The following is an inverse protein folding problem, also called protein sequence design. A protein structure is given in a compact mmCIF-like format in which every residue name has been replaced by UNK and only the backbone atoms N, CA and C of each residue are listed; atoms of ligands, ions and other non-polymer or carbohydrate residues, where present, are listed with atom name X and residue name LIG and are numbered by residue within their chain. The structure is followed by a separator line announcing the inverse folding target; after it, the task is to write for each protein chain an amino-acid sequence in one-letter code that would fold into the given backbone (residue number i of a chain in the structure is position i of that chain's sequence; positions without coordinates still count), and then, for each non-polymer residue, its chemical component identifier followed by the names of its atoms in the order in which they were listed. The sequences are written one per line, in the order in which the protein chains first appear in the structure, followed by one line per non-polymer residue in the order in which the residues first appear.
data_IF_096793620970
#
_entry.id   IF_096793620970
#
_cell.length_a   1.000
_cell.length_b   1.000
_cell.length_c   1.000
_cell.angle_alpha   90.00
_cell.angle_beta   90.00
_cell.angle_gamma   90.00
#
_symmetry.space_group_name_H-M   'P 1'
#
loop_
_entity.id
_entity.type
_entity.pdbx_description
1 polymer ?
#
# COMPACT_ATOMS: atom_id res chain seq x y z
N UNK A 1 -1.89 -39.40 -14.50
CA UNK A 1 -1.14 -39.80 -13.50
C UNK A 1 -0.65 -38.31 -14.54
N UNK A 2 -0.61 -37.16 -13.67
CA UNK A 2 0.33 -35.83 -14.24
C UNK A 2 1.54 -35.61 -13.21
N UNK A 3 2.46 -36.25 -13.62
CA UNK A 3 3.84 -35.80 -13.04
C UNK A 3 4.54 -34.37 -13.68
N UNK A 4 4.09 -33.27 -12.34
CA UNK A 4 4.09 -31.64 -11.73
C UNK A 4 5.64 -32.08 -11.66
N UNK A 5 6.34 -31.76 -12.46
CA UNK A 5 7.89 -30.82 -12.57
C UNK A 5 8.00 -29.96 -11.94
N UNK A 6 8.68 -30.28 -10.83
CA UNK A 6 9.07 -29.27 -9.67
C UNK A 6 10.33 -28.35 -10.53
N UNK A 7 9.91 -27.11 -10.34
CA UNK A 7 10.90 -25.97 -11.28
C UNK A 7 12.05 -26.08 -9.90
N UNK A 8 13.22 -25.67 -10.52
CA UNK A 8 14.12 -25.92 -9.14
C UNK A 8 14.49 -24.43 -8.72
N UNK A 9 14.28 -23.80 -7.28
CA UNK A 9 14.46 -22.64 -7.38
C UNK A 9 15.27 -21.95 -7.78
N UNK A 10 15.22 -20.65 -8.24
CA UNK A 10 16.28 -19.78 -8.93
C UNK A 10 16.81 -19.21 -8.15
N UNK A 11 18.23 -19.39 -8.24
CA UNK A 11 19.39 -18.97 -7.62
C UNK A 11 19.50 -17.17 -7.18
N UNK A 12 19.21 -16.84 -6.08
CA UNK A 12 19.26 -15.38 -5.90
C UNK A 12 20.61 -14.71 -7.08
N UNK A 13 20.33 -14.08 -7.61
CA UNK A 13 21.16 -13.41 -8.01
C UNK A 13 22.29 -12.52 -7.62
N UNK A 14 23.61 -12.73 -7.60
CA UNK A 14 24.48 -11.88 -6.99
C UNK A 14 24.55 -10.54 -7.11
N UNK A 15 24.22 -9.36 -5.77
CA UNK A 15 24.29 -8.41 -5.64
C UNK A 15 25.46 -7.44 -6.86
N UNK A 16 24.62 -6.93 -7.66
CA UNK A 16 25.04 -5.86 -8.39
C UNK A 16 26.21 -4.67 -7.91
N UNK A 17 27.41 -5.13 -7.96
CA UNK A 17 28.56 -4.37 -7.50
C UNK A 17 27.98 -2.51 -7.77
N UNK A 18 27.88 -1.84 -6.54
CA UNK A 18 26.88 -0.25 -6.36
C UNK A 18 28.03 0.40 -7.01
N UNK A 19 27.77 1.32 -8.00
CA UNK A 19 28.68 2.20 -8.25
C UNK A 19 28.99 3.06 -7.37
N UNK A 20 30.46 3.26 -8.02
CA UNK A 20 31.27 4.34 -6.58
C UNK A 20 30.76 5.76 -6.39
N UNK A 21 29.73 5.99 -6.86
CA UNK A 21 28.93 7.38 -6.38
C UNK A 21 27.20 6.97 -6.95
N UNK A 22 26.86 7.10 -5.69
CA UNK A 22 24.88 6.95 -5.61
C UNK A 22 24.95 8.46 -5.51
N UNK A 23 24.16 8.98 -6.58
CA UNK A 23 23.29 10.18 -6.37
C UNK A 23 21.54 9.71 -6.13
N UNK A 24 20.84 10.25 -5.83
CA UNK A 24 19.41 9.83 -5.44
C UNK A 24 18.86 9.67 -3.93
N UNK A 25 17.75 8.82 -3.88
CA UNK A 25 17.37 8.44 -2.80
C UNK A 25 18.25 7.56 -2.48
N UNK A 26 18.41 7.50 -1.20
CA UNK A 26 18.69 5.89 -0.56
C UNK A 26 18.42 4.21 -0.77
N UNK A 27 19.38 3.21 -0.65
CA UNK A 27 18.87 2.29 -1.22
C UNK A 27 17.78 1.80 -0.03
N UNK A 28 16.60 1.27 -0.90
CA UNK A 28 15.01 1.05 -0.12
C UNK A 28 16.03 -0.41 1.11
N UNK A 29 16.99 -1.18 0.57
CA UNK A 29 17.46 -1.93 1.93
C UNK A 29 17.56 -1.87 3.45
N UNK A 30 18.26 0.13 3.16
CA UNK A 30 18.86 0.19 4.39
C UNK A 30 16.95 0.62 5.60
N UNK A 31 16.28 0.71 4.72
CA UNK A 31 14.64 0.85 5.58
C UNK A 31 13.65 -0.08 5.45
N UNK A 32 14.20 -1.36 5.12
CA UNK A 32 13.27 -3.24 5.41
C UNK A 32 13.30 -3.34 6.34
N UNK A 33 11.97 -3.90 6.71
CA UNK A 33 11.69 -4.95 8.24
C UNK A 33 12.65 -6.11 7.63
N UNK A 34 13.26 -6.30 9.01
CA UNK A 34 14.21 -6.88 9.06
C UNK A 34 13.97 -8.50 8.66
N UNK A 35 12.72 -8.69 8.72
CA UNK A 35 12.08 -10.30 8.00
C UNK A 35 12.38 -10.40 6.49
N UNK A 36 11.69 -9.14 5.91
CA UNK A 36 12.10 -9.13 4.10
C UNK A 36 13.27 -8.66 4.05
N UNK A 37 14.22 -8.21 4.87
CA UNK A 37 15.30 -8.11 3.84
C UNK A 37 16.58 -9.33 4.32
N UNK A 38 15.89 -10.21 5.36
CA UNK A 38 16.35 -12.04 5.58
C UNK A 38 16.12 -12.18 3.97
N UNK A 39 14.96 -12.23 4.05
CA UNK A 39 13.97 -13.26 2.75
C UNK A 39 14.05 -12.56 1.37
N UNK A 40 14.87 -11.43 1.00
CA UNK A 40 14.66 -10.87 -0.05
C UNK A 40 14.52 -11.55 -1.11
N UNK A 41 13.29 -11.64 -2.17
CA UNK A 41 13.42 -12.57 -3.48
C UNK A 41 13.36 -13.84 -3.06
N UNK A 42 12.91 -14.29 -2.10
CA UNK A 42 12.94 -16.04 -1.27
C UNK A 42 11.66 -16.33 -0.65
N UNK A 43 10.46 -15.80 -1.37
CA UNK A 43 9.18 -15.74 -0.95
C UNK A 43 8.62 -17.35 -1.69
N UNK A 44 8.26 -17.86 -0.76
CA UNK A 44 7.25 -19.34 -0.91
C UNK A 44 5.92 -19.11 -1.41
N UNK A 45 5.08 -18.84 -1.04
CA UNK A 45 3.66 -18.05 -0.77
C UNK A 45 3.04 -17.27 -0.25
N UNK A 46 1.81 -16.89 -0.82
CA UNK A 46 1.26 -15.64 0.12
C UNK A 46 -0.41 -15.79 -0.04
N UNK A 47 -1.11 -15.37 1.08
CA UNK A 47 -2.33 -15.46 1.28
C UNK A 47 -3.28 -13.95 1.92
N UNK A 48 -4.35 -14.22 1.98
CA UNK A 48 -5.09 -13.17 2.26
C UNK A 48 -6.21 -13.97 3.53
N UNK A 49 -5.83 -13.62 4.97
CA UNK A 49 -6.61 -14.30 6.07
C UNK A 49 -7.85 -13.15 6.36
N UNK A 50 -7.87 -12.26 5.82
CA UNK A 50 -8.98 -11.27 5.72
C UNK A 50 -8.73 -10.00 5.34
N UNK A 51 -10.03 -9.24 5.10
CA UNK A 51 -9.39 -7.73 4.19
C UNK A 51 -8.73 -7.46 4.89
N UNK A 52 -7.91 -6.42 4.52
CA UNK A 52 -6.60 -5.74 4.51
C UNK A 52 -5.29 -6.09 5.25
N UNK A 53 -5.36 -7.43 5.07
CA UNK A 53 -4.05 -8.51 5.83
C UNK A 53 -3.50 -9.20 4.56
N UNK A 54 -2.71 -9.02 4.80
CA UNK A 54 -1.99 -10.00 3.60
C UNK A 54 -0.54 -10.74 4.66
N UNK A 55 -0.65 -12.42 4.16
CA UNK A 55 0.16 -13.02 4.59
C UNK A 55 1.02 -13.69 3.91
N UNK A 56 2.48 -13.96 4.08
CA UNK A 56 3.47 -13.88 3.59
C UNK A 56 4.39 -14.81 4.03
N UNK A 57 4.49 -16.30 3.60
CA UNK A 57 5.96 -17.05 4.09
C UNK A 57 7.08 -17.46 3.23
N UNK A 58 7.93 -17.63 3.40
CA UNK A 58 9.23 -17.12 2.96
C UNK A 58 9.63 -19.16 2.63
N UNK A 59 11.00 -19.50 1.93
CA UNK A 59 11.14 -20.60 1.76
C UNK A 59 12.00 -20.56 3.21
N UNK A 60 12.34 -20.07 4.29
CA UNK A 60 13.13 -20.29 5.37
C UNK A 60 12.13 -20.63 6.58
N UNK A 61 10.85 -20.39 6.50
CA UNK A 61 9.75 -20.58 7.34
C UNK A 61 9.65 -19.59 8.25
N UNK A 62 10.46 -18.60 7.60
CA UNK A 62 9.97 -17.07 8.09
C UNK A 62 8.53 -16.15 7.85
N UNK A 63 7.83 -15.80 8.69
CA UNK A 63 6.46 -15.06 8.41
C UNK A 63 6.34 -14.19 8.39
N UNK A 64 5.90 -12.89 7.60
CA UNK A 64 5.05 -11.29 7.60
C UNK A 64 3.78 -11.50 7.21
N UNK A 65 2.85 -10.45 8.46
CA UNK A 65 2.10 -10.09 8.22
C UNK A 65 2.09 -8.82 7.75
N UNK A 66 1.31 -8.79 6.64
CA UNK A 66 1.18 -6.82 6.37
C UNK A 66 0.04 -6.39 6.50
N UNK A 67 -0.38 -5.20 7.20
CA UNK A 67 -1.71 -4.95 7.19
C UNK A 67 -1.94 -3.58 6.78
N UNK A 68 -2.92 -3.61 6.03
CA UNK A 68 -3.22 -2.31 5.27
C UNK A 68 -4.08 -1.59 5.53
N UNK A 69 -3.94 -0.30 5.44
CA UNK A 69 -4.64 1.34 6.32
C UNK A 69 -5.12 2.02 5.13
N UNK A 70 -6.19 2.59 4.95
CA UNK A 70 -6.14 3.79 3.79
C UNK A 70 -6.12 5.20 4.76
N UNK A 71 -4.91 6.10 4.11
CA UNK A 71 -4.67 7.46 4.48
C UNK A 71 -4.84 8.61 3.66
N UNK A 72 -4.82 9.35 4.22
CA UNK A 72 -4.55 10.64 3.60
C UNK A 72 -3.15 11.16 2.36
N UNK A 73 -3.32 11.71 1.63
CA UNK A 73 -1.72 11.81 0.89
C UNK A 73 -1.11 13.08 1.39
N UNK A 74 -2.13 14.20 2.26
CA UNK A 74 -1.20 15.19 3.44
C UNK A 74 -1.80 14.95 4.36
N UNK A 75 -1.24 14.81 5.23
CA UNK A 75 -1.04 14.47 7.12
C UNK A 75 0.10 15.72 7.37
N UNK A 76 -0.64 15.84 8.92
CA UNK A 76 -0.23 17.14 10.14
C UNK A 76 1.11 15.71 10.65
N UNK A 77 2.18 16.00 10.96
CA UNK A 77 3.49 16.26 11.77
C UNK A 77 2.64 15.18 12.79
N UNK A 78 1.55 15.27 13.36
CA UNK A 78 0.96 14.87 14.60
C UNK A 78 0.44 13.49 14.21
N UNK A 79 -0.22 13.43 13.41
CA UNK A 79 -1.15 12.18 12.19
C UNK A 79 0.33 11.29 12.52
N UNK A 80 1.55 11.63 11.22
CA UNK A 80 2.91 10.99 11.16
C UNK A 80 3.30 10.59 12.61
N UNK A 81 3.64 11.24 13.39
CA UNK A 81 4.18 11.00 14.94
C UNK A 81 3.11 8.98 15.12
N UNK A 82 1.74 9.73 15.45
CA UNK A 82 0.86 8.97 16.10
C UNK A 82 0.95 7.22 15.02
N UNK A 83 0.99 7.61 13.66
CA UNK A 83 1.15 5.74 12.91
C UNK A 83 2.79 5.77 13.19
N UNK A 84 3.75 6.40 13.46
CA UNK A 84 5.04 6.58 13.63
C UNK A 84 5.34 5.17 15.17
N UNK A 85 4.41 5.55 16.60
CA UNK A 85 3.94 5.06 17.61
C UNK A 85 3.53 3.77 17.33
N UNK A 86 2.08 3.32 16.47
CA UNK A 86 1.70 2.59 16.19
C UNK A 86 2.83 1.47 15.30
N UNK A 87 3.49 2.33 14.63
CA UNK A 87 4.37 1.23 14.15
C UNK A 87 5.81 0.47 14.87
N UNK A 88 6.00 1.77 15.29
CA UNK A 88 6.93 1.02 16.67
C UNK A 88 6.37 0.19 17.87
N UNK A 89 5.34 0.38 17.98
CA UNK A 89 4.37 -0.97 19.60
C UNK A 89 4.29 -2.08 18.57
N UNK A 90 3.91 -1.93 17.31
CA UNK A 90 3.05 -3.51 16.25
C UNK A 90 4.28 -4.02 15.29
N UNK A 91 4.69 -3.34 14.64
CA UNK A 91 5.32 -3.28 13.43
C UNK A 91 6.76 -3.36 13.54
N UNK A 92 7.84 -3.46 14.60
CA UNK A 92 8.65 -3.48 14.58
C UNK A 92 9.50 -1.82 14.13
N UNK A 93 8.90 -0.58 14.30
CA UNK A 93 9.08 0.43 13.43
C UNK A 93 9.19 0.70 11.97
N UNK A 94 9.18 0.01 11.61
CA UNK A 94 8.63 -0.06 9.95
C UNK A 94 7.17 0.16 9.28
N UNK A 95 6.94 0.91 8.36
CA UNK A 95 5.87 1.40 7.63
C UNK A 95 6.12 1.70 6.57
N UNK A 96 5.71 1.36 4.70
CA UNK A 96 5.31 1.09 4.11
C UNK A 96 4.24 2.10 2.85
N UNK A 97 4.81 3.33 2.56
CA UNK A 97 3.45 3.89 1.79
C UNK A 97 3.12 3.35 0.42
N UNK A 98 1.79 3.16 0.37
CA UNK A 98 1.47 2.74 -0.90
C UNK A 98 1.05 3.73 -2.21
N UNK A 99 1.56 3.72 -3.58
CA UNK A 99 1.10 4.53 -4.70
C UNK A 99 -0.47 5.24 -4.83
N UNK A 100 -1.11 3.93 -4.07
CA UNK A 100 -2.84 4.93 -4.00
C UNK A 100 -3.07 5.15 -2.50
N UNK A 101 -2.10 5.68 -1.58
CA UNK A 101 -2.47 6.38 -0.32
C UNK A 101 -2.90 5.47 1.20
N UNK A 102 -2.45 4.41 0.46
CA UNK A 102 -2.72 3.15 1.93
C UNK A 102 -1.06 3.46 2.52
N UNK A 103 -1.29 3.28 3.93
CA UNK A 103 0.08 2.66 4.58
C UNK A 103 -0.39 0.96 5.01
N UNK A 104 0.97 0.45 5.33
CA UNK A 104 1.39 -0.70 5.39
C UNK A 104 2.24 -0.46 6.27
N UNK A 105 1.74 -1.68 7.43
CA UNK A 105 2.33 -2.49 8.76
C UNK A 105 2.78 -3.71 8.14
N UNK A 106 4.03 -4.04 8.61
CA UNK A 106 4.57 -5.38 8.32
C UNK A 106 5.21 -5.67 10.08
N UNK A 107 4.32 -6.87 10.26
CA UNK A 107 4.42 -7.70 11.50
C UNK A 107 4.70 -9.03 11.41
N UNK A 108 5.94 -9.10 11.94
CA UNK A 108 7.00 -10.65 11.94
C UNK A 108 5.74 -11.66 13.27
N UNK A 109 4.66 -11.15 14.25
CA UNK A 109 3.91 -12.44 14.47
C UNK A 109 2.90 -12.29 14.75
N UNK A 110 2.04 -12.70 14.41
CA UNK A 110 0.63 -13.33 13.96
C UNK A 110 -0.37 -12.62 15.19
N UNK A 111 -0.44 -13.03 16.46
CA UNK A 111 -0.75 -12.08 17.36
C UNK A 111 -0.94 -10.77 17.84
N UNK A 112 0.08 -9.68 16.83
CA UNK A 112 -0.10 -8.55 17.01
C UNK A 112 -1.23 -7.98 15.73
N UNK A 113 -1.19 -8.57 14.86
CA UNK A 113 -2.11 -8.11 13.77
C UNK A 113 -3.76 -7.57 14.17
N UNK A 114 -4.51 -8.01 15.12
CA UNK A 114 -5.46 -8.20 15.97
C UNK A 114 -5.60 -6.37 16.66
N UNK A 115 -4.80 -6.59 17.66
CA UNK A 115 -4.54 -5.27 18.19
C UNK A 115 -4.49 -4.09 17.52
N UNK A 116 -3.31 -4.30 16.36
CA UNK A 116 -2.88 -3.39 15.31
C UNK A 116 -3.98 -3.05 14.31
N UNK A 117 -4.97 -3.65 13.92
CA UNK A 117 -5.94 -3.48 13.41
C UNK A 117 -6.84 -2.68 14.33
N UNK A 118 -7.18 -2.93 15.74
CA UNK A 118 -7.95 -2.25 16.35
C UNK A 118 -7.82 -0.67 16.53
N UNK A 119 -6.19 -0.71 17.05
CA UNK A 119 -5.72 0.37 16.85
C UNK A 119 -5.69 1.48 15.68
N UNK A 120 -5.26 1.05 14.73
CA UNK A 120 -5.63 1.55 13.38
C UNK A 120 -7.27 1.92 12.99
N UNK A 121 -8.49 1.65 13.76
CA UNK A 121 -9.38 1.45 13.08
C UNK A 121 -10.04 2.85 14.64
N UNK A 122 -9.69 2.27 15.49
CA UNK A 122 -9.69 3.79 16.22
C UNK A 122 -9.11 4.99 16.39
N UNK A 123 -8.30 5.02 15.37
CA UNK A 123 -7.19 6.01 14.94
C UNK A 123 -7.80 6.70 13.76
N UNK A 124 -8.96 6.06 13.58
CA UNK A 124 -9.36 6.38 11.92
C UNK A 124 -8.99 6.26 10.78
N UNK A 125 -7.89 5.23 10.77
CA UNK A 125 -7.11 4.44 9.71
C UNK A 125 -8.11 3.17 9.32
N UNK A 126 -9.46 3.13 8.40
CA UNK A 126 -9.74 2.05 8.03
C UNK A 126 -8.92 0.87 7.37
N UNK A 127 -8.69 0.18 7.80
CA UNK A 127 -8.10 -0.87 7.06
C UNK A 127 -9.11 -2.03 6.41
N UNK A 128 -8.57 -2.48 4.52
CA UNK A 128 -8.63 -2.74 3.88
C UNK A 128 -7.83 -2.17 2.34
N UNK A 129 -8.49 -2.39 1.13
CA UNK A 129 -7.91 -2.42 0.41
C UNK A 129 -7.08 -3.41 -0.51
N UNK A 130 -7.82 -4.82 -0.31
CA UNK A 130 -6.77 -5.69 -0.76
C UNK A 130 -7.68 -6.73 -1.27
N UNK A 131 -7.21 -7.73 -2.35
CA UNK A 131 -8.17 -8.71 -2.57
C UNK A 131 -8.82 -7.66 -3.84
N UNK A 132 -10.19 -8.51 -3.74
CA UNK A 132 -11.40 -7.95 -4.86
C UNK A 132 -11.74 -7.68 -4.31
N UNK A 133 -11.50 -6.08 -4.12
CA UNK A 133 -11.75 -4.92 -3.32
C UNK A 133 -11.67 -3.01 -4.17
N UNK A 134 -12.17 -2.44 -3.75
CA UNK A 134 -11.62 -1.17 -4.16
C UNK A 134 -10.42 -0.75 -3.38
N UNK A 135 -9.44 -0.49 -4.04
CA UNK A 135 -8.55 0.13 -2.93
C UNK A 135 -8.46 1.16 -2.96
N UNK A 136 -7.65 2.07 -2.15
CA UNK A 136 -7.43 3.77 -2.23
C UNK A 136 -7.58 4.50 -3.17
N UNK A 137 -8.70 5.28 -3.40
CA UNK A 137 -8.10 6.03 -5.04
C UNK A 137 -6.70 7.11 -5.01
N UNK A 138 -6.09 6.73 -6.40
CA UNK A 138 -5.16 7.68 -6.70
C UNK A 138 -5.57 9.02 -7.04
N UNK A 139 -4.72 10.37 -6.77
CA UNK A 139 -5.20 11.45 -7.04
C UNK A 139 -4.46 12.46 -7.35
N UNK A 140 -4.75 13.77 -8.09
CA UNK A 140 -3.59 14.40 -8.31
C UNK A 140 -4.04 15.55 -6.99
N UNK A 141 -2.83 16.83 -7.10
CA UNK A 141 -3.63 18.16 -6.27
C UNK A 141 -4.27 18.56 -6.54
N UNK A 142 -5.01 18.72 -7.31
CA UNK A 142 -6.31 19.78 -7.58
C UNK A 142 -6.18 21.26 -7.09
N UNK A 143 -6.85 21.34 -6.22
CA UNK A 143 -6.97 22.97 -5.72
C UNK A 143 -6.26 23.00 -4.06
N UNK A 144 -5.47 21.86 -3.88
CA UNK A 144 -4.89 22.25 -2.28
C UNK A 144 -3.38 23.39 -3.18
N UNK A 145 -2.93 23.17 -4.30
CA UNK A 145 -1.99 24.01 -4.66
C UNK A 145 -1.32 23.65 -6.17
N UNK A 146 -2.07 23.79 -7.10
CA UNK A 146 -1.45 23.18 -8.50
C UNK A 146 -2.42 24.64 -8.63
N UNK A 147 -2.04 25.24 -9.75
CA UNK A 147 -1.88 26.55 -10.25
C UNK A 147 -3.10 26.60 -11.61
N UNK A 148 -2.85 25.04 -12.17
CA UNK A 148 -4.19 24.59 -13.51
C UNK A 148 -5.30 23.78 -13.29
N UNK A 149 -5.98 23.61 -11.64
CA UNK A 149 -6.58 22.32 -11.82
C UNK A 149 -7.93 23.01 -12.10
N UNK A 150 -8.77 22.08 -12.89
CA UNK A 150 -9.98 22.28 -13.57
C UNK A 150 -11.33 21.81 -12.66
N UNK A 151 -10.95 21.03 -11.52
CA UNK A 151 -11.67 20.73 -10.37
C UNK A 151 -11.03 20.18 -9.01
N UNK A 152 -11.80 20.19 -8.16
CA UNK A 152 -11.10 19.52 -6.53
C UNK A 152 -10.91 18.20 -7.06
N UNK A 153 -10.15 17.72 -7.35
CA UNK A 153 -9.37 16.46 -7.33
C UNK A 153 -9.84 15.92 -5.57
N UNK A 154 -9.25 16.12 -4.61
CA UNK A 154 -9.23 15.67 -3.12
C UNK A 154 -10.51 15.72 -2.51
N UNK A 155 -11.25 16.65 -3.10
CA UNK A 155 -12.79 16.30 -2.65
C UNK A 155 -14.05 15.30 -3.37
N UNK A 156 -13.52 15.06 -4.48
CA UNK A 156 -14.12 14.20 -4.99
C UNK A 156 -13.72 12.88 -5.25
N UNK A 157 -12.49 12.51 -4.53
CA UNK A 157 -12.13 11.34 -4.05
C UNK A 157 -12.58 11.39 -2.71
N UNK A 158 -12.62 11.99 -1.74
CA UNK A 158 -13.24 11.81 -0.38
C UNK A 158 -14.95 11.99 -0.50
N UNK A 159 -15.73 12.24 -1.30
CA UNK A 159 -16.93 11.49 -1.49
C UNK A 159 -16.84 10.47 -2.33
N UNK A 160 -16.12 9.83 -3.35
CA UNK A 160 -16.52 8.72 -3.87
C UNK A 160 -15.59 7.47 -2.52
N UNK A 161 -15.05 7.85 -1.53
CA UNK A 161 -14.32 7.08 -0.62
C UNK A 161 -15.42 6.95 0.32
N UNK A 162 -15.89 7.80 0.65
CA UNK A 162 -17.00 7.81 1.70
C UNK A 162 -18.47 7.01 1.32
N UNK A 163 -19.06 6.76 0.10
CA UNK A 163 -19.53 6.14 -0.44
C UNK A 163 -18.81 4.29 -0.46
N UNK A 164 -18.13 4.45 -1.12
CA UNK A 164 -17.38 3.08 -1.08
C UNK A 164 -16.33 2.45 -0.31
N UNK A 165 -16.72 3.28 1.13
CA UNK A 165 -15.95 2.99 2.37
C UNK A 165 -16.22 1.19 2.12
N UNK A 166 -16.98 0.51 2.18
CA UNK A 166 -17.63 -0.65 2.66
C UNK A 166 -17.16 -2.05 1.54
N UNK A 167 -16.84 -0.98 0.40
CA UNK A 167 -16.22 -1.98 -0.89
C UNK A 167 -14.31 -1.74 -0.37
N UNK A 168 -14.00 -0.91 0.18
CA UNK A 168 -12.52 -0.43 0.45
C UNK A 168 -12.44 -1.69 1.93
N UNK A 169 -13.39 -2.22 2.90
CA UNK A 169 -13.36 -2.83 3.64
C UNK A 169 -13.13 -4.20 3.50
N UNK A 170 -14.13 -4.97 2.35
CA UNK A 170 -14.59 -5.65 1.85
C UNK A 170 -13.77 -6.34 0.58
N UNK A 171 -13.75 -8.03 0.54
CA UNK A 171 -13.39 -8.39 -0.68
C UNK A 171 -14.29 -9.46 -1.65
N UNK A 172 -15.63 -8.72 -1.13
CA UNK A 172 -16.81 -9.48 -2.19
C UNK A 172 -16.86 -9.09 -3.34
N UNK A 173 -16.05 -8.24 -4.24
CA UNK A 173 -16.27 -7.82 -5.04
C UNK A 173 -15.72 -8.42 -6.01
N UNK A 174 -16.50 -8.89 -7.85
CA UNK A 174 -16.20 -9.88 -8.74
C UNK A 174 -14.55 -9.89 -8.95
N UNK A 175 -14.34 -8.61 -9.03
CA UNK A 175 -12.43 -8.18 -8.95
C UNK A 175 -12.14 -7.11 -8.35
N UNK A 176 -10.93 -7.14 -8.15
CA UNK A 176 -10.28 -5.88 -7.48
C UNK A 176 -10.78 -4.48 -8.95
N UNK A 177 -10.68 -3.35 -8.27
CA UNK A 177 -10.89 -2.27 -8.81
C UNK A 177 -10.22 -1.15 -8.49
N UNK A 178 -9.40 -0.48 -9.05
CA UNK A 178 -8.44 0.69 -9.40
C UNK A 178 -9.09 2.24 -9.70
N UNK A 179 -9.50 3.09 -9.01
CA UNK A 179 -9.87 4.07 -9.33
C UNK A 179 -8.72 5.27 -9.24
N UNK A 180 -8.71 6.58 -10.24
CA UNK A 180 -7.95 7.48 -10.40
C UNK A 180 -8.69 9.10 -10.41
N UNK A 181 -8.24 9.91 -9.73
CA UNK A 181 -8.60 11.27 -10.15
C UNK A 181 -7.75 11.82 -10.43
N UNK A 182 -7.47 12.61 -12.13
CA UNK A 182 -6.89 14.18 -12.11
C UNK A 182 -7.62 15.06 -12.33
N UNK A 183 -7.12 16.09 -11.89
CA UNK A 183 -8.05 17.54 -12.32
C UNK A 183 -7.63 17.99 -13.15
N UNK A 184 -6.81 17.68 -14.21
CA UNK A 184 -6.82 18.01 -15.75
C UNK A 184 -6.28 16.92 -16.72
N UNK A 185 -6.29 17.63 -17.78
CA UNK A 185 -5.70 16.81 -18.75
C UNK A 185 -4.19 16.22 -18.64
N UNK A 186 -3.23 17.31 -17.77
CA UNK A 186 -1.92 16.38 -17.82
C UNK A 186 -1.97 15.35 -16.94
N UNK A 187 -2.61 14.75 -16.40
CA UNK A 187 -3.17 12.79 -15.68
C UNK A 187 -1.75 13.01 -14.78
N UNK A 188 -1.20 13.84 -13.75
CA UNK A 188 -0.44 13.59 -13.01
C UNK A 188 -0.93 12.86 -11.96
N UNK A 189 -2.11 11.77 -11.69
CA UNK A 189 -2.63 10.89 -10.85
C UNK A 189 -2.37 9.47 -11.54
N UNK A 190 -1.92 9.41 -12.85
CA UNK A 190 -1.57 7.72 -13.65
C UNK A 190 -2.88 7.50 -13.99
N UNK A 191 -2.79 6.18 -14.44
CA UNK A 191 -3.62 5.64 -14.82
C UNK A 191 -4.11 4.26 -13.59
N UNK A 192 -5.67 4.16 -13.98
CA UNK A 192 -6.51 3.08 -13.17
C UNK A 192 -7.83 2.46 -14.29
N UNK A 193 -7.98 0.83 -13.41
CA UNK A 193 -9.04 0.66 -13.82
C UNK A 193 -10.64 1.48 -14.61
N UNK A 194 -10.38 2.68 -13.80
CA UNK A 194 -11.43 3.76 -14.08
C UNK A 194 -10.75 4.59 -13.48
N UNK A 195 -10.86 5.44 -14.58
CA UNK A 195 -10.42 7.13 -14.43
C UNK A 195 -11.24 8.06 -14.85
N UNK A 196 -10.98 8.99 -13.91
CA UNK A 196 -11.83 10.79 -13.68
C UNK A 196 -10.65 11.58 -14.38
N UNK A 197 -11.00 12.15 -15.71
CA UNK A 197 -9.89 13.20 -16.05
C UNK A 197 -10.97 14.19 -16.46
N UNK A 198 -10.26 15.41 -15.93
CA UNK A 198 -11.08 17.00 -16.08
C UNK A 198 -10.48 17.78 -16.86
N UNK A 199 -11.31 18.00 -18.20
CA UNK A 199 -10.68 18.91 -19.21
C UNK A 199 -11.46 20.24 -18.92
N UNK A 200 -10.71 21.65 -19.53
CA UNK A 200 -10.62 22.78 -19.44
C UNK A 200 -11.33 22.85 -20.43
N UNK A 201 -12.96 23.26 -20.55
CA UNK A 201 -13.69 23.85 -21.02
C UNK A 201 -13.42 25.19 -22.29
N UNK A 202 -13.21 25.78 -23.26
CA UNK A 202 -12.91 26.98 -23.31
C UNK A 202 -14.06 27.63 -23.22
#
# INVERSE_FOLDING_TARGET
MSTATATAPKKAAAPTPRRAKETGVPDHMQFMHPVLKRNHGNWKWHDRPRPGVLHHVSHTGEEVWTVRAGTQRQMDVYTIRKLCDIADQYAEGHVRFTIRSNIEFMVSEESKVAPLIAELEASGFPVGGTGNSISMIAHTQGWLHCDIPGTDASGAVKALMDELITEFKREEMPNRVHLSTSCCEINCGGQADIAIIVQHTK
#
